data_IF_171287194767
#
_entry.id   IF_171287194767
#
_cell.length_a   1.000
_cell.length_b   1.000
_cell.length_c   1.000
_cell.angle_alpha   90.00
_cell.angle_beta   90.00
_cell.angle_gamma   90.00
#
_symmetry.space_group_name_H-M   'P 1'
#
loop_
_entity.id
_entity.type
_entity.pdbx_description
1 polymer ?
#
# COMPACT_ATOMS: atom_id res chain seq x y z
N UNK A 1 4.60 -1.90 2.72
CA UNK A 1 4.99 -1.57 3.98
C UNK A 1 4.75 0.26 3.36
N UNK A 2 3.83 1.28 4.19
CA UNK A 2 4.29 2.33 3.43
C UNK A 2 5.32 3.29 4.24
N UNK A 3 6.46 3.70 3.94
CA UNK A 3 7.37 4.58 4.57
C UNK A 3 7.75 6.10 4.31
N UNK A 4 7.24 7.09 5.31
CA UNK A 4 7.88 8.33 4.97
C UNK A 4 6.79 8.85 3.93
N UNK A 5 5.62 8.71 3.84
CA UNK A 5 4.25 9.07 3.24
C UNK A 5 3.37 10.39 3.92
N UNK A 6 3.34 11.41 3.37
CA UNK A 6 2.88 12.21 4.26
C UNK A 6 1.47 12.30 4.19
N UNK A 7 0.72 11.81 3.21
CA UNK A 7 -0.65 11.47 2.85
C UNK A 7 -1.25 10.35 2.84
N UNK A 8 -2.15 10.23 2.56
CA UNK A 8 -2.91 8.76 2.76
C UNK A 8 -3.20 8.39 1.37
N UNK A 9 -2.92 7.00 0.92
CA UNK A 9 -3.08 6.34 -0.19
C UNK A 9 -4.57 5.53 0.06
N UNK A 10 -5.17 5.58 -0.51
CA UNK A 10 -6.63 4.91 -1.34
C UNK A 10 -6.42 3.96 -2.49
N UNK A 11 -7.63 3.47 -2.75
CA UNK A 11 -7.93 2.51 -4.25
C UNK A 11 -8.38 3.21 -4.90
N UNK A 12 -6.93 3.43 -6.37
CA UNK A 12 -7.00 4.09 -7.46
C UNK A 12 -6.20 5.22 -7.16
N UNK A 13 -4.60 4.93 -6.00
CA UNK A 13 -3.66 5.45 -5.87
C UNK A 13 -2.58 5.40 -7.15
N UNK A 14 -1.74 6.11 -7.67
CA UNK A 14 -1.57 5.82 -8.99
C UNK A 14 0.34 6.69 -8.72
N UNK A 15 1.15 5.57 -8.00
CA UNK A 15 2.33 5.60 -7.82
C UNK A 15 3.29 5.09 -9.36
N UNK A 16 4.47 5.43 -8.98
CA UNK A 16 5.31 5.03 -10.45
C UNK A 16 6.44 3.90 -9.85
N UNK A 17 6.24 2.72 -9.75
CA UNK A 17 6.51 1.30 -9.64
C UNK A 17 7.95 1.91 -10.03
N UNK A 18 9.08 0.79 -9.44
CA UNK A 18 10.57 0.61 -9.83
C UNK A 18 10.58 -0.82 -9.65
N UNK A 19 10.60 -1.46 -10.52
CA UNK A 19 10.99 -3.01 -10.42
C UNK A 19 11.77 -2.73 -11.14
N UNK A 20 13.26 -3.86 -10.52
CA UNK A 20 15.00 -3.83 -11.28
C UNK A 20 15.20 -2.34 -12.08
N UNK A 21 15.40 -2.64 -13.45
CA UNK A 21 15.72 -1.36 -14.09
C UNK A 21 14.04 -0.79 -14.85
N UNK A 22 12.87 -1.23 -14.70
CA UNK A 22 11.59 -0.78 -14.75
C UNK A 22 10.88 0.28 -14.38
N UNK A 23 10.90 1.82 -14.91
CA UNK A 23 10.13 2.29 -13.93
C UNK A 23 8.44 2.84 -14.89
N UNK A 24 7.47 2.38 -14.21
CA UNK A 24 6.49 2.65 -14.99
C UNK A 24 5.47 2.81 -13.75
N UNK A 25 4.52 4.07 -14.43
CA UNK A 25 3.53 4.81 -13.94
C UNK A 25 2.14 3.10 -13.28
N UNK A 26 2.15 2.88 -12.20
CA UNK A 26 0.78 2.09 -11.62
C UNK A 26 -0.30 2.77 -11.33
N UNK A 27 -1.27 1.56 -11.27
CA UNK A 27 -2.42 2.42 -10.37
C UNK A 27 -3.01 1.12 -9.44
N UNK A 28 -2.79 1.11 -8.22
CA UNK A 28 -3.44 0.55 -7.40
C UNK A 28 -5.02 0.56 -7.40
N UNK A 29 -5.65 -0.60 -7.99
CA UNK A 29 -6.85 -1.34 -8.45
C UNK A 29 -7.52 -1.08 -7.32
N UNK A 30 -7.31 -2.08 -6.01
CA UNK A 30 -7.99 -2.25 -5.02
C UNK A 30 -6.85 -2.82 -3.62
N UNK A 31 -7.43 -2.46 -2.33
CA UNK A 31 -6.36 -2.68 -1.19
C UNK A 31 -7.14 -3.63 -0.69
N UNK A 32 -6.63 -4.83 -0.80
CA UNK A 32 -6.89 -6.09 -0.32
C UNK A 32 -7.06 -6.54 0.99
N UNK A 33 -5.57 -5.89 1.89
CA UNK A 33 -5.71 -6.26 3.20
C UNK A 33 -4.42 -5.11 4.07
N UNK A 34 -5.40 -4.94 5.39
CA UNK A 34 -4.38 -4.36 6.08
C UNK A 34 -3.52 -5.42 6.91
N UNK A 35 -2.02 -5.26 7.54
CA UNK A 35 -1.77 -6.00 8.08
C UNK A 35 -0.87 -5.42 9.04
N UNK A 36 -0.29 -6.05 10.08
CA UNK A 36 0.61 -5.50 11.09
C UNK A 36 1.85 -5.75 10.47
N UNK A 37 2.66 -4.65 10.56
CA UNK A 37 4.58 -4.72 9.87
C UNK A 37 5.19 -5.53 10.46
N UNK A 38 4.82 -5.89 11.80
CA UNK A 38 5.88 -6.95 13.02
C UNK A 38 5.47 -8.34 12.87
N UNK A 39 3.97 -8.73 12.81
CA UNK A 39 3.72 -9.93 12.75
C UNK A 39 2.57 -10.07 11.61
N UNK A 40 2.71 -9.45 10.65
CA UNK A 40 2.40 -10.14 9.43
C UNK A 40 0.54 -10.49 9.55
N UNK A 41 0.33 -10.48 10.69
CA UNK A 41 -1.36 -10.22 10.89
C UNK A 41 -2.24 -9.98 10.41
N UNK A 42 -3.28 -9.91 9.87
CA UNK A 42 -4.39 -9.28 8.90
C UNK A 42 -5.32 -9.03 10.18
N UNK A 43 -5.30 -7.15 9.93
CA UNK A 43 -5.58 -6.55 10.91
C UNK A 43 -7.69 -6.40 10.46
N UNK A 44 -7.36 -6.20 9.14
CA UNK A 44 -8.62 -5.12 8.41
C UNK A 44 -8.76 -5.80 7.39
N UNK A 45 -9.96 -6.60 6.52
CA UNK A 45 -9.78 -6.65 5.30
C UNK A 45 -10.52 -5.66 4.33
N UNK A 46 -9.91 -5.44 3.06
CA UNK A 46 -10.86 -4.28 2.23
C UNK A 46 -10.23 -3.25 3.41
N UNK A 47 -9.02 -2.61 4.01
CA UNK A 47 -9.40 -0.99 3.86
C UNK A 47 -9.60 0.33 2.93
N UNK A 48 -10.30 1.18 3.89
CA UNK A 48 -10.74 2.20 2.40
C UNK A 48 -8.98 3.06 2.74
N UNK A 49 -8.06 3.03 3.26
CA UNK A 49 -6.95 3.93 3.42
C UNK A 49 -6.01 2.99 4.05
N UNK A 50 -5.18 3.17 3.81
CA UNK A 50 -4.07 3.03 4.26
C UNK A 50 -2.81 3.99 4.79
N UNK A 51 -1.79 4.59 6.07
CA UNK A 51 -1.34 5.24 5.94
C UNK A 51 0.43 5.01 6.34
N UNK A 52 1.11 6.16 6.55
CA UNK A 52 2.33 5.98 6.51
C UNK A 52 3.00 4.66 8.05
N UNK A 53 4.01 3.92 7.82
CA UNK A 53 3.69 2.94 9.30
C UNK A 53 2.83 1.45 8.65
N UNK A 54 1.80 1.64 8.06
CA UNK A 54 1.29 0.24 7.89
C UNK A 54 1.82 -0.59 6.40
N UNK A 55 0.95 -1.84 6.89
CA UNK A 55 1.31 -2.89 5.88
C UNK A 55 -0.14 -3.05 5.58
N UNK A 56 0.18 -3.13 4.31
CA UNK A 56 -1.02 -3.47 3.24
C UNK A 56 -0.91 -4.11 1.50
N UNK A 57 -1.63 -5.17 1.92
CA UNK A 57 -1.50 -5.92 0.62
C UNK A 57 -2.17 -5.42 -0.63
N UNK A 58 -1.58 -4.82 -1.58
CA UNK A 58 -2.54 -4.61 -3.05
C UNK A 58 -2.84 -5.43 -3.65
#
# INVERSE_FOLDING_TARGET
>A
IILNHPGEIHAGYQPVLDCHTAHVACKFAELKQKCDRRSGKVLEENPKLVKSGDAAMI
#
